data_IF_922567435751
#
_entry.id   IF_922567435751
#
_cell.length_a   1.000
_cell.length_b   1.000
_cell.length_c   1.000
_cell.angle_alpha   90.00
_cell.angle_beta   90.00
_cell.angle_gamma   90.00
#
_symmetry.space_group_name_H-M   'P 1'
#
loop_
_entity.id
_entity.type
_entity.pdbx_description
1 polymer ?
#
# COMPACT_ATOMS: atom_id res chain seq x y z
N UNK A 1 23.68 -4.30 -49.91
CA UNK A 1 22.43 -4.45 -49.01
C UNK A 1 22.68 -3.80 -47.76
N UNK A 2 21.98 -3.09 -47.27
CA UNK A 2 22.04 -2.28 -45.85
C UNK A 2 21.01 -3.35 -44.94
N UNK A 3 21.69 -4.39 -43.79
CA UNK A 3 20.66 -4.91 -43.19
C UNK A 3 20.32 -3.83 -42.04
N UNK A 4 18.79 -3.43 -41.56
CA UNK A 4 19.10 -2.45 -40.83
C UNK A 4 18.47 -3.76 -39.66
N UNK A 5 19.11 -3.78 -38.31
CA UNK A 5 19.17 -4.91 -37.44
C UNK A 5 17.95 -3.92 -36.66
N UNK A 6 16.74 -4.71 -36.36
CA UNK A 6 15.96 -4.19 -36.00
C UNK A 6 15.64 -4.32 -34.10
N UNK A 7 16.33 -3.29 -33.46
CA UNK A 7 16.66 -3.87 -31.85
C UNK A 7 14.62 -3.69 -31.45
N UNK A 8 14.72 -4.88 -30.69
CA UNK A 8 13.50 -5.30 -29.97
C UNK A 8 13.34 -4.10 -28.91
N UNK A 9 12.38 -3.48 -29.30
CA UNK A 9 11.39 -2.07 -27.96
C UNK A 9 11.31 -2.71 -27.11
N UNK A 10 12.07 -3.13 -25.70
CA UNK A 10 11.87 -3.22 -24.65
C UNK A 10 11.01 -2.13 -24.35
N UNK A 11 9.65 -2.48 -24.30
CA UNK A 11 8.76 -1.50 -23.61
C UNK A 11 9.07 -1.84 -21.98
N UNK A 12 10.14 -0.45 -21.70
CA UNK A 12 10.18 -0.33 -20.21
C UNK A 12 9.35 -0.07 -19.39
N UNK A 13 8.69 -0.81 -18.79
CA UNK A 13 7.61 -0.35 -17.83
C UNK A 13 8.64 0.54 -17.16
N UNK A 14 7.93 1.63 -17.01
CA UNK A 14 8.58 2.79 -15.80
C UNK A 14 8.60 2.66 -14.19
N UNK A 15 9.83 1.97 -13.72
CA UNK A 15 9.54 1.59 -12.52
C UNK A 15 8.72 2.69 -11.39
N UNK A 16 7.68 2.19 -10.37
CA UNK A 16 7.24 3.33 -9.78
C UNK A 16 8.04 4.04 -9.01
N UNK A 17 7.91 4.98 -9.37
CA UNK A 17 8.58 6.50 -8.66
C UNK A 17 8.65 5.87 -6.98
N UNK A 18 8.01 5.67 -6.25
CA UNK A 18 7.73 5.43 -4.83
C UNK A 18 8.93 4.14 -4.52
N UNK A 19 9.32 4.33 -3.09
CA UNK A 19 10.54 3.28 -2.78
C UNK A 19 9.52 2.05 -2.43
N UNK A 20 8.90 1.57 -2.88
CA UNK A 20 8.05 0.26 -2.28
C UNK A 20 8.70 -0.83 -1.90
N UNK A 21 10.08 -1.27 -2.25
CA UNK A 21 10.77 -2.18 -1.75
C UNK A 21 11.17 -1.98 -0.41
N UNK A 22 11.13 -0.39 0.21
CA UNK A 22 11.29 -0.16 1.45
C UNK A 22 9.72 -0.17 2.25
N UNK A 23 8.91 0.15 1.55
CA UNK A 23 7.26 0.10 2.36
C UNK A 23 6.99 -0.97 2.53
N UNK A 24 6.96 -2.28 1.53
CA UNK A 24 6.59 -3.94 1.38
C UNK A 24 7.26 -4.28 2.99
N UNK A 25 8.73 -3.65 3.33
CA UNK A 25 9.18 -4.17 4.66
C UNK A 25 8.42 -3.58 5.69
N UNK A 26 7.51 -2.90 5.82
CA UNK A 26 6.96 -2.56 6.85
C UNK A 26 5.70 -3.14 7.29
N UNK A 27 5.93 -3.81 8.75
CA UNK A 27 4.59 -4.40 9.18
C UNK A 27 4.18 -3.49 9.93
N UNK A 28 2.46 -2.71 8.97
CA UNK A 28 2.10 -1.49 9.73
C UNK A 28 0.77 -2.03 9.84
N UNK A 29 0.25 -1.96 11.04
CA UNK A 29 -1.58 -1.84 11.16
C UNK A 29 -1.90 -0.43 11.57
N UNK A 30 -2.44 0.15 10.26
CA UNK A 30 -3.03 1.42 10.69
C UNK A 30 -4.18 1.94 11.94
N UNK A 31 -4.58 0.84 12.37
CA UNK A 31 -5.27 1.01 13.50
C UNK A 31 -4.60 0.89 14.65
N UNK A 32 -3.48 0.38 14.91
CA UNK A 32 -2.01 0.15 15.84
C UNK A 32 -1.57 1.69 16.26
N UNK A 33 -0.66 1.83 17.54
CA UNK A 33 0.40 3.15 17.27
C UNK A 33 1.20 3.17 16.49
N UNK A 34 1.70 4.53 15.76
CA UNK A 34 2.73 4.19 14.75
C UNK A 34 4.00 4.41 15.20
N UNK A 35 4.26 4.15 16.77
CA UNK A 35 5.62 3.68 17.30
C UNK A 35 5.55 2.07 16.99
N UNK A 36 4.52 1.16 17.36
CA UNK A 36 4.22 0.08 17.01
C UNK A 36 5.07 -0.55 15.55
N UNK A 37 4.89 0.10 14.88
CA UNK A 37 5.47 0.16 12.81
C UNK A 37 6.75 -0.58 13.20
N UNK A 38 6.92 -1.72 13.02
CA UNK A 38 8.11 -1.95 12.51
C UNK A 38 8.62 -2.55 11.12
N UNK A 39 10.09 -2.56 11.11
CA UNK A 39 10.73 -3.07 9.75
C UNK A 39 11.53 -4.04 9.74
N UNK A 40 11.08 -5.02 8.50
CA UNK A 40 11.87 -6.65 8.40
C UNK A 40 13.34 -5.68 7.98
N UNK A 41 14.06 -6.30 8.28
CA UNK A 41 15.88 -6.00 8.24
C UNK A 41 16.60 -7.14 7.77
N UNK A 42 15.85 -8.53 8.36
CA UNK A 42 16.52 -9.97 7.20
C UNK A 42 15.44 -11.20 8.01
N UNK A 43 16.53 -12.26 7.66
CA UNK A 43 15.82 -13.45 8.44
C UNK A 43 16.68 -14.11 9.30
N UNK A 44 16.51 -14.34 10.61
CA UNK A 44 17.10 -14.94 11.69
C UNK A 44 17.95 -16.36 11.31
N UNK A 45 18.94 -17.01 11.92
CA UNK A 45 19.17 -17.82 11.83
C UNK A 45 18.17 -19.27 11.66
N UNK A 46 17.57 -18.81 12.60
CA UNK A 46 15.98 -20.36 12.65
C UNK A 46 14.87 -19.81 11.41
N UNK A 47 15.18 -19.12 10.49
CA UNK A 47 13.99 -18.22 10.17
C UNK A 47 13.36 -17.39 9.98
N UNK A 48 13.32 -17.33 11.23
CA UNK A 48 12.32 -16.22 11.51
C UNK A 48 12.81 -14.82 11.00
N UNK A 49 11.33 -13.99 10.86
CA UNK A 49 11.80 -13.00 10.87
C UNK A 49 12.83 -11.76 11.76
N UNK A 50 14.03 -10.80 11.47
CA UNK A 50 14.51 -9.73 12.30
C UNK A 50 13.62 -8.41 12.04
N UNK A 51 13.08 -7.70 12.87
CA UNK A 51 12.44 -6.98 13.34
C UNK A 51 13.03 -5.61 14.01
N UNK A 52 12.68 -4.45 13.45
CA UNK A 52 13.67 -2.99 14.22
C UNK A 52 12.21 -2.16 13.90
N UNK A 53 12.27 -1.68 14.98
CA UNK A 53 11.32 -0.16 15.13
C UNK A 53 11.30 0.86 14.34
N UNK A 54 10.24 0.93 13.40
CA UNK A 54 10.66 1.70 11.99
C UNK A 54 11.37 3.24 11.91
N UNK A 55 10.47 4.06 13.23
CA UNK A 55 10.93 5.00 13.22
C UNK A 55 12.56 5.28 13.69
N UNK A 56 13.07 4.74 14.68
CA UNK A 56 14.69 4.71 14.60
C UNK A 56 15.71 4.01 13.96
N UNK A 57 15.19 3.24 12.58
CA UNK A 57 15.40 3.09 11.38
C UNK A 57 15.89 4.03 10.05
N UNK A 58 17.39 3.68 9.98
CA UNK A 58 17.62 4.75 8.75
C UNK A 58 16.57 5.07 7.54
N UNK A 59 16.48 3.62 7.23
CA UNK A 59 15.13 3.88 6.05
C UNK A 59 14.60 4.67 6.36
N UNK A 60 13.90 4.99 7.30
CA UNK A 60 12.77 5.93 7.62
C UNK A 60 13.68 7.50 7.03
N UNK A 61 14.76 8.00 6.97
CA UNK A 61 14.99 9.13 6.67
C UNK A 61 15.15 8.72 5.24
N UNK A 62 14.96 8.13 4.47
CA UNK A 62 14.99 8.04 3.08
C UNK A 62 13.99 9.07 2.48
N UNK A 63 14.14 9.39 0.82
CA UNK A 63 13.45 9.91 0.07
C UNK A 63 12.56 9.35 -0.42
N UNK A 64 10.92 9.60 -0.10
CA UNK A 64 9.34 8.20 -0.28
C UNK A 64 9.98 7.81 -1.77
N UNK A 65 10.37 8.90 -2.89
CA UNK A 65 10.50 8.81 -4.52
C UNK A 65 11.76 8.86 -4.71
N UNK A 66 11.87 8.32 -6.37
CA UNK A 66 12.97 8.38 -6.50
C UNK A 66 12.52 9.52 -8.31
N UNK A 67 12.13 10.53 -8.60
CA UNK A 67 13.06 11.60 -7.92
C UNK A 67 12.61 11.98 -6.70
N UNK A 68 13.22 12.86 -5.82
CA UNK A 68 12.17 13.33 -4.70
C UNK A 68 11.56 13.93 -4.97
N UNK A 69 9.68 13.91 -4.02
CA UNK A 69 8.84 14.70 -4.18
C UNK A 69 8.67 15.92 -2.94
N UNK A 70 8.11 16.55 -3.28
CA UNK A 70 8.02 17.80 -2.22
C UNK A 70 6.28 17.40 -1.42
N UNK A 71 5.44 17.08 -2.27
CA UNK A 71 4.46 16.55 -2.08
C UNK A 71 3.51 15.40 -2.90
N UNK A 72 2.92 14.61 -1.88
CA UNK A 72 1.86 13.86 -2.81
C UNK A 72 0.36 13.83 -2.59
N UNK A 73 -0.62 13.72 -3.44
CA UNK A 73 -1.77 13.50 -3.08
C UNK A 73 -2.58 11.90 -3.26
N UNK A 74 -3.27 11.39 -1.90
CA UNK A 74 -3.40 10.18 -1.47
C UNK A 74 -4.26 9.75 -1.49
N UNK A 75 -4.76 8.93 -2.16
CA UNK A 75 -6.37 8.23 -2.80
C UNK A 75 -6.69 7.58 -1.98
N UNK A 76 -7.75 6.37 -1.02
CA UNK A 76 -7.87 5.23 -0.51
C UNK A 76 -8.67 4.79 -1.58
N UNK A 77 -7.87 3.55 -2.41
CA UNK A 77 -8.10 3.46 -3.21
C UNK A 77 -9.55 1.90 -3.02
N UNK A 78 -9.15 1.43 -1.99
CA UNK A 78 -10.56 0.51 -1.24
C UNK A 78 -11.38 0.98 -1.26
N UNK A 79 -11.36 2.30 -0.54
CA UNK A 79 -12.85 3.26 -0.80
C UNK A 79 -13.21 3.79 -1.78
N UNK A 80 -12.09 4.38 -2.54
CA UNK A 80 -12.91 4.99 -3.84
C UNK A 80 -13.89 3.75 -4.57
N UNK A 81 -12.77 2.44 -4.59
CA UNK A 81 -13.60 1.28 -5.39
C UNK A 81 -14.57 0.98 -4.97
N UNK A 82 -14.85 0.94 -3.28
CA UNK A 82 -16.10 0.68 -2.88
C UNK A 82 -17.21 1.88 -2.93
N UNK A 83 -17.24 2.89 -3.17
CA UNK A 83 -18.04 4.07 -3.38
C UNK A 83 -18.42 3.82 -5.01
N UNK A 84 -17.53 3.88 -5.78
CA UNK A 84 -17.76 3.33 -7.27
C UNK A 84 -18.85 1.90 -7.61
N UNK A 85 -18.67 1.26 -6.72
CA UNK A 85 -19.21 0.04 -7.19
C UNK A 85 -20.78 -0.17 -6.51
N UNK A 86 -20.81 0.31 -5.16
CA UNK A 86 -21.86 0.04 -4.89
C UNK A 86 -22.82 0.98 -3.32
N UNK A 87 -21.85 2.17 -3.39
CA UNK A 87 -22.48 2.26 -2.13
C UNK A 87 -22.41 4.02 -1.69
N UNK A 88 -22.02 5.01 -2.48
CA UNK A 88 -21.91 6.61 -2.64
C UNK A 88 -23.33 7.30 -1.91
N UNK A 89 -23.70 7.77 -1.37
CA UNK A 89 -24.76 8.84 -1.26
C UNK A 89 -24.22 9.46 -2.34
N UNK A 90 -25.62 9.34 -2.87
CA UNK A 90 -25.39 11.02 -4.12
C UNK A 90 -24.45 12.22 -3.75
N UNK A 91 -24.14 12.33 -2.51
CA UNK A 91 -23.34 13.73 -2.41
C UNK A 91 -22.19 13.44 -1.48
N UNK A 92 -21.91 11.94 -1.15
CA UNK A 92 -20.62 11.66 -0.55
C UNK A 92 -19.44 11.98 -2.21
N UNK A 93 -18.36 12.70 -1.56
CA UNK A 93 -17.19 12.93 -2.33
C UNK A 93 -15.94 12.66 -1.18
N UNK A 94 -15.55 11.53 -1.79
CA UNK A 94 -14.30 11.03 -0.53
C UNK A 94 -12.56 12.28 -0.90
N UNK A 95 -12.94 12.92 -0.41
CA UNK A 95 -11.40 14.06 -0.22
C UNK A 95 -10.25 13.63 -0.56
N UNK A 96 -9.55 13.78 -1.34
CA UNK A 96 -8.36 13.37 -1.38
C UNK A 96 -7.24 14.42 -0.90
N UNK A 97 -6.30 13.59 0.06
CA UNK A 97 -5.51 14.31 0.97
C UNK A 97 -4.83 14.62 -0.03
N UNK A 98 -3.89 15.62 0.81
CA UNK A 98 -2.36 15.90 0.17
C UNK A 98 -1.01 15.35 1.51
N UNK A 99 -0.01 15.20 1.46
CA UNK A 99 0.94 14.73 2.37
C UNK A 99 1.92 15.84 1.89
N UNK A 100 2.28 16.55 2.65
CA UNK A 100 3.67 17.80 2.62
C UNK A 100 4.50 18.16 3.50
N UNK A 101 5.40 18.61 3.36
CA UNK A 101 6.56 18.75 5.07
C UNK A 101 6.28 20.55 4.74
N UNK A 102 5.83 20.83 5.92
CA UNK A 102 5.56 22.41 6.13
C UNK A 102 6.80 23.27 5.86
N UNK A 103 7.91 22.74 5.86
CA UNK A 103 9.07 23.34 5.08
C UNK A 103 9.45 23.83 3.61
N UNK A 104 9.08 22.60 2.70
CA UNK A 104 8.74 22.34 1.64
C UNK A 104 9.91 21.90 0.81
N UNK A 105 10.51 20.81 1.57
CA UNK A 105 11.60 20.11 1.79
C UNK A 105 10.69 18.20 1.52
N UNK A 106 11.45 17.68 1.04
CA UNK A 106 11.50 17.00 -0.44
C UNK A 106 10.61 15.74 1.03
N UNK A 107 9.94 14.82 1.03
CA UNK A 107 9.02 13.79 1.71
C UNK A 107 10.15 12.88 2.07
N UNK A 108 10.36 12.68 3.03
CA UNK A 108 11.18 10.98 3.42
C UNK A 108 10.06 10.33 3.67
N UNK A 109 10.14 8.96 3.73
CA UNK A 109 9.20 7.67 4.17
C UNK A 109 8.87 7.56 5.78
N UNK A 110 9.50 8.66 6.77
CA UNK A 110 8.85 8.34 7.33
C UNK A 110 7.49 9.91 7.84
N UNK A 111 7.61 10.84 6.66
CA UNK A 111 6.93 11.84 6.82
C UNK A 111 5.62 11.45 6.24
N UNK A 112 6.05 10.25 4.96
CA UNK A 112 4.75 9.89 4.74
C UNK A 112 4.20 8.90 5.47
N UNK A 113 4.85 7.68 6.11
CA UNK A 113 3.88 7.28 7.51
C UNK A 113 3.21 7.86 8.24
N UNK A 114 4.00 8.79 8.85
CA UNK A 114 3.47 9.41 10.11
C UNK A 114 2.32 10.21 9.48
N UNK A 115 2.37 11.11 8.24
CA UNK A 115 0.68 11.80 7.74
C UNK A 115 -0.24 10.93 7.72
N UNK A 116 -0.37 9.97 6.74
CA UNK A 116 -0.54 8.69 6.32
C UNK A 116 -1.31 7.66 7.59
N UNK A 117 -0.69 7.38 8.49
CA UNK A 117 -1.12 7.12 9.44
C UNK A 117 -1.73 8.22 10.42
N UNK A 118 -1.56 9.02 10.45
CA UNK A 118 -2.83 10.11 10.89
C UNK A 118 -3.70 10.14 10.06
N UNK A 119 -3.67 10.70 8.53
CA UNK A 119 -5.09 10.39 8.03
C UNK A 119 -5.75 9.26 7.93
N UNK A 120 -5.26 7.95 8.19
CA UNK A 120 -6.03 7.16 8.72
C UNK A 120 -6.47 6.63 9.99
N UNK A 121 -6.49 7.13 11.03
CA UNK A 121 -6.64 7.10 12.18
C UNK A 121 -7.91 7.99 12.39
N UNK A 122 -7.80 9.07 11.57
CA UNK A 122 -8.88 9.89 11.35
C UNK A 122 -10.42 9.42 10.74
N UNK A 123 -9.82 8.52 9.64
CA UNK A 123 -11.18 7.98 8.74
C UNK A 123 -11.31 6.63 9.10
N UNK A 124 -10.94 5.69 10.44
CA UNK A 124 -10.58 4.14 9.91
C UNK A 124 -12.11 3.69 10.75
N UNK A 125 -13.29 4.38 10.69
CA UNK A 125 -14.61 4.15 11.30
C UNK A 125 -15.12 3.45 9.40
N UNK A 126 -15.00 4.48 8.42
CA UNK A 126 -15.28 4.78 6.95
C UNK A 126 -14.36 3.60 6.49
N UNK A 127 -13.35 3.45 6.63
CA UNK A 127 -12.11 2.58 6.21
C UNK A 127 -12.74 1.26 6.62
N UNK A 128 -12.77 0.75 7.61
CA UNK A 128 -13.77 -0.27 8.04
C UNK A 128 -14.83 -0.50 7.16
N UNK A 129 -16.02 0.28 7.57
CA UNK A 129 -16.79 0.13 7.00
C UNK A 129 -17.47 -0.19 5.73
N UNK A 130 -16.16 0.44 4.91
CA UNK A 130 -16.00 -0.09 3.43
C UNK A 130 -15.44 -1.20 3.31
N UNK A 131 -14.35 -1.92 3.51
CA UNK A 131 -13.86 -3.05 3.81
C UNK A 131 -14.45 -4.06 4.42
N UNK A 132 -15.19 -3.81 5.00
CA UNK A 132 -16.44 -4.94 5.59
C UNK A 132 -17.40 -4.79 4.72
N UNK A 133 -17.70 -4.25 4.11
CA UNK A 133 -18.55 -3.94 2.99
C UNK A 133 -18.75 -4.75 1.39
N UNK A 134 -17.62 -4.08 1.22
CA UNK A 134 -16.63 -4.79 -0.56
C UNK A 134 -16.73 -6.11 -0.40
N UNK A 135 -16.12 -6.76 0.79
CA UNK A 135 -15.67 -7.85 1.15
C UNK A 135 -16.85 -8.84 0.96
N UNK A 136 -18.17 -8.49 0.95
CA UNK A 136 -19.53 -8.74 1.36
C UNK A 136 -20.60 -8.67 -0.37
N UNK A 137 -19.90 -8.83 -1.19
CA UNK A 137 -20.78 -8.55 -2.47
C UNK A 137 -20.39 -9.28 -3.66
N UNK A 138 -21.00 -10.53 -3.65
CA UNK A 138 -21.79 -10.68 -4.61
C UNK A 138 -23.42 -10.63 -3.97
N UNK A 139 -24.22 -9.48 -4.35
CA UNK A 139 -25.57 -9.59 -3.81
C UNK A 139 -26.00 -8.68 -2.56
N UNK A 140 -27.04 -7.82 -2.50
CA UNK A 140 -27.65 -7.55 -1.57
C UNK A 140 -28.43 -8.44 -1.14
N UNK A 141 -28.46 -8.67 0.13
CA UNK A 141 -29.45 -9.82 0.38
C UNK A 141 -31.02 -9.36 0.07
N UNK A 142 -31.50 -10.56 0.31
CA UNK A 142 -33.53 -9.92 0.04
C UNK A 142 -33.85 -9.44 1.25
N UNK A 143 -34.91 -8.66 1.64
CA UNK A 143 -35.44 -8.28 2.55
C UNK A 143 -36.10 -9.18 3.45
N UNK A 144 -35.20 -9.19 4.97
CA UNK A 144 -35.67 -10.34 5.41
C UNK A 144 -34.41 -11.25 5.89
N UNK A 145 -33.51 -11.10 5.11
CA UNK A 145 -32.30 -12.51 5.10
C UNK A 145 -31.99 -12.13 6.05
N UNK A 146 -31.26 -12.72 7.38
CA UNK A 146 -30.14 -12.18 7.98
C UNK A 146 -28.97 -12.18 7.34
N UNK A 147 -28.34 -11.59 7.64
CA UNK A 147 -26.70 -10.78 7.38
C UNK A 147 -26.05 -12.12 7.98
N UNK A 148 -25.81 -13.34 7.87
CA UNK A 148 -24.43 -14.09 8.06
C UNK A 148 -24.04 -14.38 6.95
N UNK A 149 -22.47 -15.19 7.41
CA UNK A 149 -21.57 -15.49 6.56
C UNK A 149 -22.02 -17.05 5.61
N UNK A 150 -22.54 -16.58 4.33
CA UNK A 150 -22.68 -17.97 3.66
C UNK A 150 -21.63 -18.15 2.89
N UNK A 151 -21.08 -19.39 3.17
CA UNK A 151 -20.91 -20.79 2.37
C UNK A 151 -19.48 -19.85 1.61
N UNK A 152 -19.38 -19.33 0.75
CA UNK A 152 -18.02 -19.04 -0.45
C UNK A 152 -17.38 -17.90 0.21
N UNK A 153 -17.22 -17.44 0.85
CA UNK A 153 -16.70 -16.21 1.40
C UNK A 153 -15.91 -16.73 3.24
N UNK A 154 -14.72 -16.56 2.84
CA UNK A 154 -13.41 -16.47 4.42
C UNK A 154 -14.13 -16.62 5.49
N UNK A 155 -14.06 -17.39 6.52
CA UNK A 155 -14.30 -17.54 7.53
C UNK A 155 -14.31 -15.99 8.22
N UNK A 156 -15.45 -14.80 8.29
CA UNK A 156 -14.94 -14.07 9.34
C UNK A 156 -16.08 -14.39 10.56
N UNK A 157 -14.49 -14.62 11.54
CA UNK A 157 -14.96 -14.25 12.69
C UNK A 157 -15.40 -13.16 13.25
N UNK A 158 -16.36 -12.37 13.54
CA UNK A 158 -16.44 -11.50 13.70
C UNK A 158 -16.09 -11.33 15.60
N UNK A 159 -15.28 -10.44 15.03
CA UNK A 159 -14.06 -10.21 16.32
C UNK A 159 -12.39 -9.81 15.87
N UNK A 160 -12.41 -8.28 16.41
CA UNK A 160 -11.10 -8.24 16.36
C UNK A 160 -10.50 -8.23 15.29
N UNK A 161 -11.32 -7.61 13.86
CA UNK A 161 -10.12 -7.85 12.44
C UNK A 161 -9.14 -6.32 12.59
N UNK A 162 -7.46 -6.82 12.45
CA UNK A 162 -6.47 -5.95 12.38
C UNK A 162 -6.53 -5.50 11.02
N UNK A 163 -6.06 -4.67 10.56
CA UNK A 163 -6.44 -3.72 9.26
C UNK A 163 -4.84 -3.16 8.97
N UNK A 164 -4.17 -3.72 8.04
CA UNK A 164 -2.78 -3.67 7.89
C UNK A 164 -2.84 -2.54 6.45
N UNK A 165 -1.28 -1.88 6.51
CA UNK A 165 -1.27 -1.17 5.14
C UNK A 165 -0.54 -2.00 3.93
N UNK A 166 -1.65 -2.40 2.87
CA UNK A 166 -0.92 -3.05 1.96
C UNK A 166 -0.08 -2.83 0.91
N UNK A 167 -0.20 -1.67 0.02
CA UNK A 167 0.53 -0.71 -0.57
C UNK A 167 0.45 0.19 -1.27
N UNK A 168 0.94 1.33 -1.88
CA UNK A 168 1.00 2.46 -2.00
C UNK A 168 1.02 2.09 -3.96
N UNK A 169 0.51 2.78 -5.50
CA UNK A 169 1.29 3.05 -6.14
C UNK A 169 0.66 4.58 -7.17
N UNK A 170 1.85 4.68 -7.94
CA UNK A 170 1.71 6.01 -8.49
C UNK A 170 0.40 5.46 -9.75
N UNK A 171 -0.54 6.19 -9.56
CA UNK A 171 -1.41 6.55 -10.77
C UNK A 171 -0.95 7.83 -11.80
N UNK A 172 -0.29 9.17 -11.53
CA UNK A 172 0.47 9.36 -12.47
C UNK A 172 2.00 9.69 -12.36
N UNK A 173 2.38 9.80 -13.36
CA UNK A 173 4.48 9.80 -13.38
C UNK A 173 4.32 11.42 -13.53
N UNK A 174 3.74 12.22 -13.67
CA UNK A 174 3.71 13.98 -13.55
C UNK A 174 3.03 14.48 -12.28
N UNK A 175 3.83 15.55 -11.92
CA UNK A 175 3.46 16.65 -10.57
C UNK A 175 1.96 17.16 -10.97
N UNK A 176 1.17 17.06 -10.17
CA UNK A 176 1.25 16.06 -8.51
C UNK A 176 0.75 14.71 -8.38
N UNK A 177 1.91 14.26 -8.18
CA UNK A 177 1.82 12.69 -7.74
C UNK A 177 0.77 12.32 -6.79
N UNK A 178 -0.03 11.58 -7.67
CA UNK A 178 -1.42 11.25 -7.38
C UNK A 178 -0.73 9.09 -6.52
N UNK A 179 -1.01 9.22 -5.36
CA UNK A 179 -0.48 7.53 -4.76
C UNK A 179 -2.44 7.27 -4.30
N UNK A 180 -2.19 5.79 -5.02
CA UNK A 180 -3.42 5.41 -4.58
C UNK A 180 -2.78 4.41 -3.32
N UNK A 181 -3.79 4.43 -2.40
CA UNK A 181 -3.24 3.18 -1.44
C UNK A 181 -4.21 2.35 -0.78
N UNK A 182 -3.79 1.10 -0.66
CA UNK A 182 -4.77 -0.13 -0.28
C UNK A 182 -4.44 -0.40 1.08
N UNK A 183 -4.94 -1.18 1.36
CA UNK A 183 -5.06 -1.88 2.71
C UNK A 183 -5.58 -3.62 2.57
N UNK A 184 -5.07 -4.01 3.73
CA UNK A 184 -5.44 -5.73 3.54
C UNK A 184 -6.18 -5.70 5.31
N UNK A 185 -7.16 -6.73 4.93
CA UNK A 185 -7.80 -6.57 6.38
C UNK A 185 -7.31 -7.88 6.51
N UNK A 186 -7.14 -8.18 8.05
CA UNK A 186 -7.27 -10.01 8.69
C UNK A 186 -8.14 -10.79 7.77
N UNK A 187 -7.68 -11.84 7.06
CA UNK A 187 -8.33 -13.29 6.60
C UNK A 187 -9.24 -12.55 5.20
N UNK A 188 -8.70 -11.40 4.52
CA UNK A 188 -9.12 -11.29 3.35
C UNK A 188 -8.36 -12.49 2.53
N UNK A 189 -9.27 -13.10 1.34
CA UNK A 189 -9.05 -14.05 0.49
C UNK A 189 -8.31 -15.28 1.29
N UNK A 190 -9.05 -15.61 2.61
CA UNK A 190 -8.26 -16.20 3.42
C UNK A 190 -6.89 -16.45 3.80
N UNK A 191 -6.45 -15.46 3.68
CA UNK A 191 -5.22 -15.21 4.25
C UNK A 191 -4.87 -14.67 5.40
N UNK A 192 -3.96 -15.42 6.37
CA UNK A 192 -3.50 -14.59 7.41
C UNK A 192 -2.88 -13.53 7.61
N UNK A 193 -2.54 -12.61 8.41
CA UNK A 193 -1.57 -11.76 8.69
C UNK A 193 -0.19 -12.06 8.37
N UNK A 194 0.31 -13.19 8.79
CA UNK A 194 1.70 -13.91 8.85
C UNK A 194 1.74 -13.91 7.10
N UNK A 195 1.19 -14.94 6.42
CA UNK A 195 1.27 -15.11 5.55
C UNK A 195 1.03 -13.86 4.48
N UNK A 196 0.61 -12.65 4.72
CA UNK A 196 0.50 -11.65 3.79
C UNK A 196 1.53 -10.77 4.02
N UNK A 197 2.02 -10.73 5.36
CA UNK A 197 4.00 -10.23 5.51
C UNK A 197 4.88 -10.87 5.20
N UNK A 198 4.36 -12.70 5.03
CA UNK A 198 5.16 -13.20 3.67
C UNK A 198 5.21 -13.13 2.70
N UNK A 199 4.08 -13.00 1.70
CA UNK A 199 4.06 -11.78 0.79
C UNK A 199 4.91 -10.63 0.70
N UNK A 200 4.44 -9.74 1.27
CA UNK A 200 4.97 -8.48 1.25
C UNK A 200 6.71 -8.78 1.10
N UNK A 201 7.21 -9.62 2.07
CA UNK A 201 8.57 -9.88 1.53
C UNK A 201 8.87 -9.95 0.16
N UNK A 202 8.37 -10.90 -0.01
CA UNK A 202 8.49 -11.40 -1.60
C UNK A 202 8.29 -9.99 -2.41
N UNK A 203 7.41 -9.31 -2.02
CA UNK A 203 7.31 -8.49 -3.13
C UNK A 203 8.18 -6.89 -2.83
N UNK A 204 9.08 -7.11 -1.78
CA UNK A 204 9.71 -5.97 -1.79
C UNK A 204 11.31 -6.49 -1.92
N UNK A 205 11.98 -7.92 -2.20
CA UNK A 205 12.89 -8.19 -2.35
C UNK A 205 12.59 -8.10 -3.95
N UNK A 206 11.34 -8.68 -4.32
CA UNK A 206 11.23 -8.08 -6.55
C UNK A 206 11.29 -6.79 -6.68
N UNK A 207 10.76 -6.06 -5.56
CA UNK A 207 10.98 -4.64 -6.16
C UNK A 207 12.57 -4.18 -5.88
N UNK A 208 13.42 -4.45 -5.30
CA UNK A 208 14.73 -4.14 -4.67
C UNK A 208 15.37 -4.51 -6.13
N UNK A 209 14.93 -5.76 -6.84
CA UNK A 209 15.94 -6.61 -7.75
C UNK A 209 15.45 -5.66 -8.94
N UNK A 210 14.31 -5.43 -9.08
CA UNK A 210 14.42 -4.66 -10.18
C UNK A 210 14.44 -2.95 -10.66
N UNK A 211 14.82 -2.05 -9.27
CA UNK A 211 15.44 -0.57 -9.15
C UNK A 211 16.71 -1.63 -9.44
N UNK A 212 17.62 -2.21 -8.68
CA UNK A 212 18.85 -2.29 -8.87
C UNK A 212 19.01 -2.68 -10.51
N UNK A 213 18.53 -3.23 -11.22
CA UNK A 213 18.84 -3.96 -12.70
C UNK A 213 18.71 -2.69 -13.39
N UNK A 214 17.30 -1.61 -12.91
CA UNK A 214 17.15 -0.14 -14.07
C UNK A 214 18.13 0.53 -13.76
N UNK A 215 19.25 0.98 -12.40
CA UNK A 215 19.77 2.00 -12.47
C UNK A 215 21.06 1.20 -12.79
N UNK A 216 21.35 0.05 -12.92
CA UNK A 216 22.78 -0.80 -13.54
C UNK A 216 22.78 -0.38 -15.42
N UNK A 217 21.68 -0.37 -15.63
CA UNK A 217 21.34 -0.15 -17.31
C UNK A 217 21.82 0.92 -17.47
N UNK A 218 20.98 2.24 -16.60
CA UNK A 218 21.11 3.54 -17.06
C UNK A 218 23.13 4.29 -16.51
N UNK A 219 23.91 3.19 -15.82
CA UNK A 219 25.24 3.84 -16.18
C UNK A 219 25.84 3.12 -17.27
N UNK A 220 25.65 2.17 -18.12
CA UNK A 220 26.54 1.96 -19.02
C UNK A 220 25.85 2.41 -20.48
N UNK A 221 24.79 3.08 -20.54
CA UNK A 221 24.62 4.51 -21.83
C UNK A 221 24.96 6.09 -21.71
#
# INVERSE_FOLDING_TARGET
>A
MSTSVSTPLTIGIPLDRIKQEVIFRLRWSILGSVEDIQIQTGLRQDGTEERLPFLSHPLAMEFLTDPPVKCVTISLADVREAMHSYMAPDNYQYELQTIENADGSPLTIKDFVMQLHSHFGQHKDLILFYRKTIGFNHHPPPPGAIIGPESRISYYTAGKHDLFFKRAFASTFSDPLILNIYTFLEGEIAVSAEAFWKSQRAHADRMASLRANTQGSQLLE
#
